data_IF_916441695940
#
_entry.id   IF_916441695940
#
_cell.length_a   1.000
_cell.length_b   1.000
_cell.length_c   1.000
_cell.angle_alpha   90.00
_cell.angle_beta   90.00
_cell.angle_gamma   90.00
#
_symmetry.space_group_name_H-M   'P 1'
#
loop_
_entity.id
_entity.type
_entity.pdbx_description
1 polymer ?
#
# COMPACT_ATOMS: atom_id res chain seq x y z
N UNK A 1 -3.22 10.44 -10.37
CA UNK A 1 -2.85 9.28 -9.42
C UNK A 1 -1.81 10.86 -8.81
N UNK A 2 -1.80 10.86 -7.75
CA UNK A 2 -0.61 11.78 -7.25
C UNK A 2 0.06 10.61 -6.08
N UNK A 3 1.36 9.88 -6.07
CA UNK A 3 2.04 9.76 -5.08
C UNK A 3 2.23 10.37 -3.73
N UNK A 4 2.34 10.46 -2.91
CA UNK A 4 2.80 10.81 -1.96
C UNK A 4 4.62 9.83 -2.03
N UNK A 5 5.31 10.22 -1.91
CA UNK A 5 6.54 11.21 -1.02
C UNK A 5 7.87 11.27 -1.53
N UNK A 6 8.76 12.97 -1.38
CA UNK A 6 9.88 12.58 -1.99
C UNK A 6 10.67 13.53 -0.41
N UNK A 7 11.36 12.77 -0.29
CA UNK A 7 12.89 13.70 0.43
C UNK A 7 13.97 12.83 -0.26
N UNK A 8 14.28 12.41 -1.65
CA UNK A 8 15.44 11.79 -2.28
C UNK A 8 14.13 10.75 -2.83
N UNK A 9 14.30 9.64 -2.99
CA UNK A 9 14.34 8.44 -3.83
C UNK A 9 12.99 7.31 -3.33
N UNK A 10 13.01 8.01 -2.09
CA UNK A 10 11.65 6.70 -1.40
C UNK A 10 10.15 7.48 -0.72
N UNK A 11 9.59 6.73 -0.44
CA UNK A 11 8.22 6.74 0.13
C UNK A 11 8.76 7.06 2.04
N UNK A 12 7.64 7.69 2.29
CA UNK A 12 7.93 8.61 4.19
C UNK A 12 6.37 8.86 4.30
N UNK A 13 5.81 8.63 5.16
CA UNK A 13 4.57 9.25 5.76
C UNK A 13 3.91 10.55 5.47
N UNK A 14 2.86 11.19 5.26
CA UNK A 14 2.37 12.99 5.12
C UNK A 14 2.55 13.44 7.17
N UNK A 15 2.88 12.36 7.77
CA UNK A 15 3.10 12.74 8.97
C UNK A 15 4.93 12.97 9.21
N UNK A 16 5.56 12.07 8.62
CA UNK A 16 6.88 12.04 8.54
C UNK A 16 8.01 13.13 7.12
N UNK A 17 6.76 14.17 6.81
CA UNK A 17 7.34 15.06 6.15
C UNK A 17 7.35 15.04 4.83
N UNK A 18 6.44 13.89 4.18
CA UNK A 18 6.57 13.24 2.63
C UNK A 18 5.44 14.28 1.75
N UNK A 19 5.15 14.32 0.86
CA UNK A 19 5.27 15.80 -0.14
C UNK A 19 4.44 15.33 -1.33
N UNK A 20 3.12 15.06 -2.39
CA UNK A 20 2.62 14.37 -3.36
C UNK A 20 3.70 15.37 -4.31
N UNK A 21 3.71 14.07 -5.17
CA UNK A 21 4.42 14.22 -6.51
C UNK A 21 3.90 14.21 -7.81
N UNK A 22 3.84 14.55 -9.04
CA UNK A 22 3.26 13.97 -9.97
C UNK A 22 3.36 12.35 -10.75
N UNK A 23 2.41 11.93 -11.54
CA UNK A 23 2.56 10.54 -11.95
C UNK A 23 4.17 10.37 -13.06
N UNK A 24 4.72 9.75 -12.81
CA UNK A 24 6.06 9.43 -13.47
C UNK A 24 5.58 7.70 -14.30
N UNK A 25 5.30 7.87 -15.50
CA UNK A 25 5.21 6.22 -16.06
C UNK A 25 6.66 5.26 -15.56
N UNK A 26 6.21 4.01 -15.52
CA UNK A 26 7.21 2.83 -14.72
C UNK A 26 8.45 3.46 -13.41
N UNK A 27 7.53 4.31 -12.98
CA UNK A 27 8.75 4.99 -11.20
C UNK A 27 7.37 3.62 -10.12
N UNK A 28 7.46 2.68 -9.68
CA UNK A 28 7.39 2.71 -8.32
C UNK A 28 8.14 2.72 -6.87
N UNK A 29 7.53 3.23 -6.25
CA UNK A 29 8.83 4.03 -5.14
C UNK A 29 7.78 3.26 -4.19
N UNK A 30 8.31 1.97 -3.04
CA UNK A 30 8.12 1.88 -2.16
C UNK A 30 9.10 2.58 -0.35
N UNK A 31 8.42 2.52 0.59
CA UNK A 31 9.52 2.67 1.77
C UNK A 31 10.57 2.60 1.86
N UNK A 32 11.92 3.17 2.28
CA UNK A 32 13.38 3.27 2.18
C UNK A 32 13.74 1.67 2.91
N UNK A 33 13.26 1.14 3.42
CA UNK A 33 13.17 0.02 4.56
C UNK A 33 12.29 -0.75 4.66
N UNK A 34 11.41 -0.99 3.37
CA UNK A 34 10.48 -1.82 3.08
C UNK A 34 11.69 -2.66 3.09
N UNK A 35 11.02 -4.04 3.67
CA UNK A 35 11.74 -5.69 3.88
C UNK A 35 10.76 -6.62 2.70
N UNK A 36 10.86 -5.84 1.38
CA UNK A 36 10.26 -6.43 0.18
C UNK A 36 10.80 -8.12 0.37
N UNK A 37 11.97 -8.85 1.28
CA UNK A 37 12.26 -9.92 1.98
C UNK A 37 11.93 -10.00 3.30
N UNK A 38 10.83 -9.72 3.86
CA UNK A 38 10.75 -9.85 4.99
C UNK A 38 10.43 -10.79 5.92
N UNK A 39 9.37 -12.22 5.17
CA UNK A 39 10.26 -13.90 5.90
C UNK A 39 9.97 -14.69 4.56
N UNK A 40 11.43 -14.82 3.98
CA UNK A 40 11.06 -15.85 2.97
C UNK A 40 11.35 -16.94 3.15
N UNK A 41 10.09 -17.52 2.12
CA UNK A 41 9.52 -18.71 2.58
C UNK A 41 8.94 -19.23 3.54
N UNK A 42 8.25 -18.31 4.33
CA UNK A 42 6.91 -18.13 4.98
C UNK A 42 5.79 -17.12 4.95
N UNK A 43 4.86 -17.67 5.40
CA UNK A 43 3.45 -16.77 5.16
C UNK A 43 3.70 -15.52 5.41
N UNK A 44 3.56 -14.33 4.07
CA UNK A 44 3.28 -12.57 4.72
C UNK A 44 1.92 -12.43 4.39
N UNK A 45 1.74 -11.16 5.09
CA UNK A 45 0.24 -10.57 5.07
C UNK A 45 0.58 -9.40 4.09
N UNK A 46 -0.86 -8.98 3.52
CA UNK A 46 -0.82 -7.93 2.30
C UNK A 46 -2.31 -7.32 2.86
N UNK A 47 -2.35 -5.81 2.92
CA UNK A 47 -3.91 -5.19 3.23
C UNK A 47 -3.61 -4.26 2.23
N UNK A 48 -4.71 -4.29 1.13
CA UNK A 48 -4.90 -3.01 0.57
C UNK A 48 -6.38 -2.48 0.63
N UNK A 49 -5.94 -1.29 1.27
CA UNK A 49 -7.27 -0.23 1.59
C UNK A 49 -7.65 0.54 0.25
N UNK A 50 -8.75 0.98 -0.34
CA UNK A 50 -9.12 1.30 -1.58
C UNK A 50 -9.89 2.12 -1.32
N UNK A 51 -10.26 3.70 -1.26
CA UNK A 51 -11.29 4.13 -1.36
C UNK A 51 -11.94 5.21 -2.27
N UNK A 52 -12.50 4.14 -3.48
CA UNK A 52 -12.91 5.15 -4.21
C UNK A 52 -11.71 5.38 -5.20
N UNK A 53 -11.17 6.94 -5.88
CA UNK A 53 -10.70 7.46 -6.26
C UNK A 53 -10.15 8.36 -5.71
N UNK A 54 -9.95 8.25 -4.23
CA UNK A 54 -9.37 8.90 -2.85
C UNK A 54 -8.44 8.77 -2.85
N UNK A 55 -8.26 7.50 -2.63
CA UNK A 55 -6.75 7.21 -1.77
C UNK A 55 -6.89 5.41 -2.16
N UNK A 56 -5.28 4.93 -1.82
CA UNK A 56 -5.07 3.73 -2.48
C UNK A 56 -4.00 3.41 -0.73
N UNK A 57 -3.67 2.72 0.36
CA UNK A 57 -2.59 2.30 0.60
C UNK A 57 -2.71 0.96 0.57
N UNK A 58 -1.43 1.03 0.77
CA UNK A 58 -0.47 -0.61 1.22
C UNK A 58 -0.01 -1.15 2.18
N UNK A 59 -0.61 -2.04 2.77
CA UNK A 59 0.21 -2.33 4.12
C UNK A 59 1.17 -3.66 3.86
N UNK A 60 2.32 -3.97 4.12
CA UNK A 60 2.74 -5.28 4.27
C UNK A 60 3.20 -5.35 5.17
N UNK A 61 2.93 -6.87 6.21
CA UNK A 61 3.11 -7.43 7.38
C UNK A 61 2.91 -6.37 8.61
N UNK A 62 2.00 -5.53 8.02
CA UNK A 62 1.19 -4.25 8.98
C UNK A 62 2.11 -2.81 8.72
N UNK A 63 2.90 -2.98 8.53
CA UNK A 63 3.72 -1.86 7.67
C UNK A 63 2.89 -1.04 6.42
N UNK A 64 3.15 0.17 6.68
CA UNK A 64 2.66 1.18 5.12
C UNK A 64 3.64 1.11 4.53
N UNK A 65 3.61 0.47 3.29
CA UNK A 65 4.65 0.67 2.60
C UNK A 65 4.51 1.29 1.34
N UNK A 66 2.68 1.47 1.11
CA UNK A 66 2.34 2.49 -0.09
C UNK A 66 1.46 3.40 0.16
N UNK A 67 1.33 4.50 -0.12
CA UNK A 67 0.33 5.54 -0.56
C UNK A 67 0.10 6.43 -1.63
N UNK A 68 -0.97 6.04 -2.63
CA UNK A 68 -1.64 6.68 -3.70
C UNK A 68 -3.03 8.08 -3.38
N UNK A 69 -2.78 8.63 -3.70
CA UNK A 69 -3.87 9.70 -3.58
C UNK A 69 -4.60 10.27 -4.92
N UNK A 70 -5.65 10.40 -5.32
CA UNK A 70 -6.39 10.51 -6.17
C UNK A 70 -6.14 10.23 -7.66
N UNK A 71 -6.77 9.19 -7.76
CA UNK A 71 -6.42 8.03 -8.51
C UNK A 71 -7.15 7.87 -9.93
N UNK A 72 -6.66 7.41 -10.88
CA UNK A 72 -7.64 7.81 -12.29
C UNK A 72 -9.17 7.00 -12.07
N UNK A 73 -9.01 6.03 -11.46
CA UNK A 73 -10.17 5.07 -11.75
C UNK A 73 -10.96 5.07 -9.83
N UNK A 74 -11.87 4.91 -9.74
CA UNK A 74 -12.61 4.22 -8.62
C UNK A 74 -12.89 2.96 -8.13
N UNK A 75 -12.84 1.98 -9.32
CA UNK A 75 -13.23 1.20 -9.39
C UNK A 75 -12.49 0.24 -10.44
N UNK A 76 -12.15 -1.39 -10.37
CA UNK A 76 -11.47 -2.00 -11.36
C UNK A 76 -11.55 -3.84 -10.51
N UNK A 77 -10.79 -4.64 -11.39
CA UNK A 77 -10.40 -5.88 -10.83
C UNK A 77 -9.52 -6.41 -10.01
N UNK A 78 -10.01 -6.98 -9.17
CA UNK A 78 -8.37 -7.46 -7.98
C UNK A 78 -8.22 -9.10 -8.82
N UNK A 79 -7.04 -8.88 -9.31
CA UNK A 79 -5.97 -9.87 -10.02
C UNK A 79 -5.03 -10.27 -9.21
N UNK A 80 -5.03 -11.57 -9.15
CA UNK A 80 -4.04 -12.40 -8.30
C UNK A 80 -2.87 -12.61 -10.04
N UNK A 81 -1.34 -12.22 -9.80
CA UNK A 81 -0.29 -12.12 -10.92
C UNK A 81 0.82 -12.91 -10.31
N UNK A 82 1.73 -13.89 -11.06
CA UNK A 82 2.79 -14.11 -10.89
C UNK A 82 3.54 -14.72 -12.13
N UNK A 83 4.75 -13.83 -12.17
CA UNK A 83 5.90 -13.63 -13.57
C UNK A 83 6.67 -14.81 -13.23
N UNK A 84 7.20 -15.40 -12.24
CA UNK A 84 8.05 -16.31 -12.40
C UNK A 84 8.22 -16.66 -10.76
N UNK A 85 8.68 -18.22 -10.88
CA UNK A 85 8.42 -19.06 -9.43
C UNK A 85 6.94 -19.11 -9.16
N UNK A 86 7.02 -20.39 -8.13
CA UNK A 86 5.49 -20.64 -7.41
C UNK A 86 5.46 -19.41 -6.48
N UNK A 87 4.37 -18.87 -6.74
CA UNK A 87 3.19 -18.07 -5.37
C UNK A 87 2.10 -18.69 -4.93
N UNK A 88 2.13 -18.74 -3.34
CA UNK A 88 0.90 -19.29 -2.92
C UNK A 88 0.33 -18.04 -1.93
N UNK A 89 -0.98 -18.03 -2.23
CA UNK A 89 -1.69 -17.30 -1.67
C UNK A 89 -2.60 -17.96 -0.86
N UNK A 90 -3.28 -17.36 0.59
CA UNK A 90 -4.67 -18.04 1.26
C UNK A 90 -4.88 -17.06 2.15
N UNK A 91 -6.55 -17.11 2.84
CA UNK A 91 -6.78 -15.84 3.67
C UNK A 91 -7.26 -14.55 2.75
N UNK A 92 -7.64 -14.99 1.52
CA UNK A 92 -7.93 -13.76 0.99
C UNK A 92 -9.39 -13.51 0.94
N UNK A 93 -9.49 -12.09 1.80
CA UNK A 93 -10.88 -11.75 2.36
C UNK A 93 -11.45 -10.51 1.69
N UNK A 94 -12.16 -9.77 1.99
CA UNK A 94 -12.95 -8.61 1.05
C UNK A 94 -13.84 -7.59 1.84
N UNK A 95 -13.49 -6.75 2.58
CA UNK A 95 -14.23 -6.02 3.15
C UNK A 95 -14.90 -4.41 2.36
N UNK A 96 -16.08 -4.67 2.20
CA UNK A 96 -16.88 -3.19 1.19
C UNK A 96 -16.71 -1.93 2.19
N UNK A 97 -17.38 -0.95 2.14
CA UNK A 97 -17.52 0.08 2.67
C UNK A 97 -18.43 0.93 1.93
N UNK A 98 -19.85 0.78 2.03
CA UNK A 98 -20.32 1.69 1.95
C UNK A 98 -20.53 3.37 1.97
N UNK A 99 -19.94 3.84 2.60
CA UNK A 99 -19.54 5.09 2.83
C UNK A 99 -17.69 5.24 3.23
N UNK A 100 -17.54 6.20 2.30
CA UNK A 100 -15.93 6.42 2.34
C UNK A 100 -15.41 7.11 3.74
N UNK A 101 -14.37 5.62 4.42
CA UNK A 101 -13.53 5.98 5.27
C UNK A 101 -12.60 7.11 5.35
N UNK A 102 -12.54 8.02 6.15
CA UNK A 102 -11.19 8.91 6.13
C UNK A 102 -9.96 8.15 5.97
N UNK A 103 -8.89 8.49 5.41
CA UNK A 103 -7.67 7.70 5.24
C UNK A 103 -6.98 7.73 6.84
N UNK A 104 -6.75 8.91 7.94
CA UNK A 104 -6.18 8.73 8.59
C UNK A 104 -6.48 7.92 10.00
N UNK A 105 -7.73 7.06 9.38
CA UNK A 105 -8.10 6.23 10.50
C UNK A 105 -7.29 4.38 10.30
N UNK A 106 -6.68 4.89 9.11
CA UNK A 106 -5.84 3.54 8.49
C UNK A 106 -4.79 3.94 8.88
N UNK A 107 -4.18 5.41 8.28
CA UNK A 107 -2.94 5.70 9.40
C UNK A 107 -2.82 5.70 10.95
N UNK A 108 -3.08 5.80 11.35
CA UNK A 108 -3.05 6.01 12.80
C UNK A 108 -3.35 4.23 13.67
N UNK A 109 -3.63 3.30 13.14
CA UNK A 109 -3.43 1.67 13.19
C UNK A 109 -1.84 1.65 13.04
N UNK A 110 -0.85 1.70 14.41
CA UNK A 110 0.32 1.66 14.14
C UNK A 110 0.45 0.23 14.82
N UNK A 111 1.63 -0.64 13.65
CA UNK A 111 1.84 -2.27 13.79
C UNK A 111 1.67 -2.40 15.00
N UNK A 112 0.66 -3.41 15.33
CA UNK A 112 1.09 -4.47 16.21
C UNK A 112 2.52 -5.40 16.01
N UNK A 113 3.68 -4.88 16.60
CA UNK A 113 4.42 -6.21 16.20
C UNK A 113 3.95 -7.13 16.87
N UNK A 114 3.93 -8.16 16.08
CA UNK A 114 3.62 -9.49 15.66
C UNK A 114 4.83 -9.78 16.91
N UNK A 115 5.21 -9.94 17.71
CA UNK A 115 6.37 -10.98 18.81
C UNK A 115 6.55 -12.61 18.50
#
# INVERSE_FOLDING_TARGET
>A
MLWHYEVGKTFKLPSEGGAKQPFKMGEHRELADARYHFLDGEWNSSEIVVMDSKYAIHKFNGQIVNLATDLGSAEGLIALEAETGEILWRNIEIKEYEEPVPMERFLKEETKKYE
#
